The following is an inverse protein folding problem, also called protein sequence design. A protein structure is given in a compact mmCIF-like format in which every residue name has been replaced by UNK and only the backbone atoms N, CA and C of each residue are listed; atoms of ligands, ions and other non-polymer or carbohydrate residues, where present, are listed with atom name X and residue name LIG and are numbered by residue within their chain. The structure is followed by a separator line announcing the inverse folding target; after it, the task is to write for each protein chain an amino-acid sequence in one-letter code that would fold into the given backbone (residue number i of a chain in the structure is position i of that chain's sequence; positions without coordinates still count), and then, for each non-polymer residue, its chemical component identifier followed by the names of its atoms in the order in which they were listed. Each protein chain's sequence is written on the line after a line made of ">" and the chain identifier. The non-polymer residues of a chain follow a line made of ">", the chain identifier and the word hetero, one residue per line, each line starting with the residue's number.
data_IF_081374015813
#
_entry.id   IF_081374015813
#
_cell.length_a   1.000
_cell.length_b   1.000
_cell.length_c   1.000
_cell.angle_alpha   90.00
_cell.angle_beta   90.00
_cell.angle_gamma   90.00
#
_symmetry.space_group_name_H-M   'P 1'
#
loop_
_entity.id
_entity.type
_entity.pdbx_description
1 polymer ?
#
# COMPACT_ATOMS: atom_id res chain seq x y z
N UNK A 1 -5.62 -19.82 -8.05
CA UNK A 1 -4.83 -21.50 -7.96
C UNK A 1 -3.18 -20.51 -8.00
N UNK A 2 -3.16 -20.33 -9.25
CA UNK A 2 -2.05 -20.46 -9.81
C UNK A 2 -1.24 -19.18 -8.90
N UNK A 3 -2.07 -17.91 -9.01
CA UNK A 3 -1.33 -16.62 -7.86
C UNK A 3 -0.85 -16.60 -6.54
N UNK A 4 -2.16 -17.48 -6.03
CA UNK A 4 -1.62 -17.63 -4.60
C UNK A 4 -0.17 -18.98 -4.62
N UNK A 5 -0.43 -19.28 -5.34
CA UNK A 5 0.81 -20.40 -5.31
C UNK A 5 2.41 -19.68 -5.51
N UNK A 6 2.13 -18.60 -6.98
CA UNK A 6 3.32 -18.06 -6.94
C UNK A 6 3.39 -17.10 -5.95
N UNK A 7 2.70 -16.36 -5.81
CA UNK A 7 3.34 -15.22 -4.38
C UNK A 7 3.50 -16.21 -2.60
N UNK A 8 3.23 -17.18 -2.89
CA UNK A 8 3.57 -18.03 -1.73
C UNK A 8 5.34 -18.40 -1.89
N UNK A 9 5.36 -19.37 -2.93
CA UNK A 9 6.77 -19.54 -3.63
C UNK A 9 7.49 -18.20 -3.33
N UNK A 10 7.39 -17.33 -4.20
CA UNK A 10 8.05 -15.98 -3.69
C UNK A 10 8.56 -15.66 -2.57
N UNK A 11 7.55 -15.75 -1.77
CA UNK A 11 7.50 -15.25 -0.05
C UNK A 11 9.11 -15.84 0.20
N UNK A 12 8.81 -17.55 -0.24
CA UNK A 12 9.42 -18.46 0.47
C UNK A 12 10.99 -18.58 -0.05
N UNK A 13 11.45 -17.84 -1.16
CA UNK A 13 12.56 -18.33 -2.29
C UNK A 13 13.95 -17.13 -0.90
N UNK A 14 13.33 -16.81 0.23
CA UNK A 14 14.43 -15.91 1.00
C UNK A 14 15.34 -17.35 1.86
N UNK A 15 15.24 -18.49 1.42
CA UNK A 15 16.46 -19.14 1.76
C UNK A 15 16.92 -20.04 1.44
N UNK A 16 16.84 -19.88 -0.05
CA UNK A 16 18.17 -20.67 -0.86
C UNK A 16 18.54 -19.62 -1.93
N UNK A 17 19.74 -19.32 -1.77
CA UNK A 17 20.56 -18.34 -2.06
C UNK A 17 20.68 -17.76 -3.33
N UNK A 18 19.71 -17.19 -4.42
CA UNK A 18 20.41 -17.31 -5.53
C UNK A 18 19.67 -15.50 -6.15
N UNK A 19 17.88 -15.15 -5.56
CA UNK A 19 17.35 -14.30 -6.25
C UNK A 19 16.52 -13.63 -5.23
N UNK A 20 17.05 -12.94 -4.60
CA UNK A 20 16.01 -11.66 -3.59
C UNK A 20 15.03 -11.01 -4.57
N UNK A 21 14.09 -11.42 -3.76
CA UNK A 21 12.91 -10.01 -4.46
C UNK A 21 13.53 -9.00 -4.45
N UNK A 22 13.19 -8.01 -5.77
CA UNK A 22 13.70 -6.88 -5.71
C UNK A 22 12.78 -5.85 -5.96
N UNK A 23 12.35 -4.39 -5.63
CA UNK A 23 10.97 -3.35 -5.93
C UNK A 23 10.15 -3.67 -6.39
N UNK A 24 9.97 -4.37 -7.60
CA UNK A 24 9.63 -4.63 -8.92
C UNK A 24 8.60 -5.61 -8.36
N UNK A 25 9.10 -6.38 -8.39
CA UNK A 25 8.48 -7.82 -8.04
C UNK A 25 7.87 -7.96 -6.96
N UNK A 26 8.26 -7.27 -5.61
CA UNK A 26 6.86 -7.10 -4.39
C UNK A 26 5.86 -6.28 -4.73
N UNK A 27 6.45 -5.36 -5.21
CA UNK A 27 5.27 -4.18 -6.25
C UNK A 27 3.77 -4.99 -6.93
N UNK A 28 4.44 -5.61 -7.73
CA UNK A 28 3.90 -6.75 -8.80
C UNK A 28 3.11 -7.62 -7.71
N UNK A 29 3.52 -8.14 -6.86
CA UNK A 29 2.79 -9.35 -6.14
C UNK A 29 1.79 -8.81 -5.05
N UNK A 30 1.92 -7.67 -4.89
CA UNK A 30 0.90 -6.77 -3.95
C UNK A 30 -0.14 -6.42 -4.34
N UNK A 31 0.14 -5.45 -5.90
CA UNK A 31 -0.76 -4.89 -6.84
C UNK A 31 -1.45 -6.06 -7.11
N UNK A 32 -1.28 -7.32 -7.59
CA UNK A 32 -1.79 -8.48 -8.04
C UNK A 32 -2.67 -8.95 -7.40
N UNK A 33 -2.49 -9.69 -6.14
CA UNK A 33 -3.25 -9.91 -5.05
C UNK A 33 -4.31 -8.84 -4.83
N UNK A 34 -3.88 -7.53 -4.93
CA UNK A 34 -5.18 -6.85 -4.53
C UNK A 34 -6.25 -6.61 -5.47
N UNK A 35 -5.84 -6.57 -6.46
CA UNK A 35 -6.63 -7.01 -7.95
C UNK A 35 -7.41 -8.07 -7.92
N UNK A 36 -6.53 -9.09 -7.71
CA UNK A 36 -7.70 -10.65 -7.75
C UNK A 36 -8.38 -10.50 -6.22
N UNK A 37 -8.51 -9.39 -5.43
CA UNK A 37 -9.42 -10.08 -4.42
C UNK A 37 -8.87 -10.58 -3.24
N UNK A 38 -7.68 -10.70 -3.01
CA UNK A 38 -6.67 -11.05 -2.49
C UNK A 38 -6.66 -9.73 -1.44
N UNK A 39 -6.84 -8.54 -0.41
CA UNK A 39 -6.62 -7.71 -0.11
C UNK A 39 -5.36 -8.18 1.50
N UNK A 40 -5.79 -9.12 1.81
CA UNK A 40 -5.05 -9.18 3.01
C UNK A 40 -3.96 -10.05 2.95
N UNK A 41 -3.34 -10.59 1.88
CA UNK A 41 -2.49 -11.09 1.22
C UNK A 41 -1.56 -10.23 0.66
N UNK A 42 -1.74 -9.28 0.25
CA UNK A 42 -1.17 -7.71 -0.29
C UNK A 42 -0.89 -7.49 0.92
N UNK A 43 -1.32 -7.07 1.93
CA UNK A 43 -1.09 -6.61 3.54
C UNK A 43 -0.01 -7.25 4.07
N UNK A 44 0.14 -8.58 3.87
CA UNK A 44 0.99 -9.34 4.45
C UNK A 44 2.07 -9.66 3.52
N UNK A 45 2.22 -9.48 2.19
CA UNK A 45 3.74 -9.00 1.60
C UNK A 45 3.96 -7.58 1.76
N UNK A 46 3.13 -6.55 2.01
CA UNK A 46 3.56 -5.37 2.60
C UNK A 46 4.51 -5.38 3.60
N UNK A 47 4.05 -6.22 4.46
CA UNK A 47 4.91 -6.22 6.28
C UNK A 47 5.75 -7.04 5.82
N UNK A 48 6.21 -8.04 4.94
CA UNK A 48 7.47 -8.99 4.72
C UNK A 48 8.26 -8.07 3.40
N UNK A 49 7.93 -7.63 2.94
CA UNK A 49 8.95 -6.30 2.03
C UNK A 49 9.35 -5.15 3.43
N UNK A 50 8.46 -4.62 4.14
CA UNK A 50 9.16 -3.51 4.81
C UNK A 50 10.16 -4.16 5.81
N UNK A 51 9.63 -6.01 6.73
CA UNK A 51 10.77 -6.72 7.61
C UNK A 51 12.00 -6.80 6.75
N UNK A 52 12.26 -6.66 5.36
CA UNK A 52 13.51 -6.91 4.74
C UNK A 52 14.15 -6.24 4.58
N UNK A 53 13.41 -5.20 4.95
CA UNK A 53 14.53 -3.59 4.51
C UNK A 53 14.06 -2.97 3.03
N UNK A 54 13.34 -3.71 2.38
CA UNK A 54 13.20 -3.13 1.13
C UNK A 54 12.15 -2.07 1.01
N UNK A 55 12.09 -0.62 0.75
CA UNK A 55 11.60 0.55 0.83
C UNK A 55 10.34 0.38 -0.40
N UNK A 56 9.23 0.41 0.07
CA UNK A 56 7.75 0.54 -0.72
C UNK A 56 7.95 2.00 -1.83
N UNK A 57 7.61 1.95 -2.95
CA UNK A 57 7.20 2.64 -3.97
C UNK A 57 5.74 3.32 -4.09
N UNK A 58 5.35 4.26 -4.49
CA UNK A 58 4.26 4.78 -4.68
C UNK A 58 3.06 4.09 -4.94
N UNK A 59 3.58 3.11 -5.81
CA UNK A 59 2.26 2.35 -5.98
C UNK A 59 2.08 1.04 -5.56
N UNK A 60 2.67 1.29 -4.40
CA UNK A 60 2.97 -0.19 -3.27
C UNK A 60 2.47 0.33 -2.47
N UNK A 61 2.49 1.64 -1.64
CA UNK A 61 1.56 2.52 -1.06
C UNK A 61 0.43 2.61 -1.39
N UNK A 62 -0.02 2.74 -2.46
CA UNK A 62 -1.09 3.18 -3.22
C UNK A 62 -2.26 2.06 -2.82
N UNK A 63 -1.32 0.84 -3.42
CA UNK A 63 -2.33 -0.82 -3.32
C UNK A 63 -2.52 -0.97 -1.86
N UNK A 64 -1.74 -0.55 -0.85
CA UNK A 64 -2.01 -1.21 0.49
C UNK A 64 -3.03 -0.38 1.28
N UNK A 65 -3.27 1.14 1.01
CA UNK A 65 -3.97 1.65 1.29
C UNK A 65 -5.44 1.46 0.63
N UNK A 66 -5.37 1.25 -0.34
CA UNK A 66 -6.57 0.14 -0.95
C UNK A 66 -6.99 -0.79 -0.64
N UNK A 67 -6.07 -1.86 0.01
CA UNK A 67 -6.50 -2.81 0.78
C UNK A 67 -7.10 -2.77 2.09
N UNK A 68 -6.67 -1.28 2.95
CA UNK A 68 -6.75 -0.74 4.21
C UNK A 68 -8.30 -0.54 3.83
N UNK A 69 -8.76 0.37 2.78
CA UNK A 69 -9.42 0.97 2.67
C UNK A 69 -11.03 -0.23 2.33
N UNK A 70 -10.24 -1.18 1.47
CA UNK A 70 -11.71 -2.17 1.17
C UNK A 70 -12.23 -2.96 2.26
N UNK A 71 -10.59 -3.17 3.21
CA UNK A 71 -11.17 -4.27 4.18
C UNK A 71 -11.58 -3.55 5.56
N UNK A 72 -11.60 -2.37 5.43
CA UNK A 72 -12.37 -1.20 6.54
C UNK A 72 -11.19 -1.07 7.43
N UNK A 73 -10.11 -1.65 7.29
CA UNK A 73 -8.89 -1.47 8.41
C UNK A 73 -8.31 0.19 9.23
N UNK A 74 -9.01 0.84 9.78
CA UNK A 74 -8.71 2.23 10.11
C UNK A 74 -7.01 2.41 10.81
N UNK A 75 -7.13 1.42 11.62
CA UNK A 75 -5.66 1.47 12.02
C UNK A 75 -4.44 1.37 11.60
N UNK A 76 -4.35 0.21 10.59
CA UNK A 76 -3.69 -0.30 9.64
C UNK A 76 -3.50 1.22 8.40
N UNK A 77 -4.62 1.82 7.93
CA UNK A 77 -4.25 2.49 7.07
C UNK A 77 -3.68 3.85 7.86
N UNK A 78 -4.13 4.37 8.80
CA UNK A 78 -3.18 5.36 9.75
C UNK A 78 -1.69 5.12 10.23
N UNK A 79 -1.24 3.69 10.37
CA UNK A 79 0.09 3.24 10.21
C UNK A 79 0.97 3.94 8.99
N UNK A 80 -0.16 3.31 7.42
CA UNK A 80 0.76 3.68 6.88
C UNK A 80 0.97 5.14 6.00
N UNK A 81 0.01 5.93 6.05
CA UNK A 81 -0.36 7.21 5.77
C UNK A 81 0.78 7.83 7.33
N UNK A 82 1.30 7.49 8.61
CA UNK A 82 2.34 8.10 9.04
C UNK A 82 3.19 7.53 8.69
N UNK A 83 3.70 6.18 7.93
CA UNK A 83 4.88 6.23 7.08
C UNK A 83 4.96 6.71 6.29
N UNK A 84 3.91 7.76 5.56
CA UNK A 84 4.21 8.20 3.77
C UNK A 84 4.34 9.22 4.52
N UNK A 85 3.81 9.86 5.73
CA UNK A 85 4.72 11.57 6.23
C UNK A 85 5.70 11.19 6.25
N UNK A 86 6.49 10.52 7.09
CA UNK A 86 8.01 10.33 7.73
C UNK A 86 8.40 10.38 5.88
N UNK A 87 7.94 9.46 5.20
CA UNK A 87 8.83 9.42 4.08
C UNK A 87 8.64 10.21 3.04
N UNK A 88 8.22 11.42 3.06
CA UNK A 88 7.60 12.27 2.20
C UNK A 88 6.80 12.18 0.52
N UNK A 89 5.99 10.56 0.64
CA UNK A 89 5.54 10.39 -0.43
C UNK A 89 3.94 10.94 -0.81
N UNK A 90 3.47 11.34 0.26
CA UNK A 90 2.23 12.19 0.02
C UNK A 90 1.94 13.29 -0.54
N UNK A 91 3.08 14.21 -0.52
CA UNK A 91 2.87 15.49 -1.62
C UNK A 91 3.46 15.42 -2.91
N UNK A 92 4.55 14.82 -3.02
CA UNK A 92 5.26 14.18 -4.20
C UNK A 92 4.83 13.05 -5.42
N UNK A 93 3.56 12.87 -5.25
CA UNK A 93 2.78 11.62 -5.32
C UNK A 93 1.04 11.42 -5.38
N UNK A 94 0.24 11.84 -6.95
CA UNK A 94 -1.16 11.71 -6.87
C UNK A 94 -1.26 10.76 -6.32
N UNK A 95 -0.95 9.17 -6.87
CA UNK A 95 -1.51 8.07 -6.63
C UNK A 95 -1.12 7.90 -5.11
N UNK A 96 -0.56 8.25 -3.92
CA UNK A 96 -0.68 8.22 -2.95
C UNK A 96 -2.04 9.20 -2.28
N UNK A 97 -1.69 10.36 -2.45
CA UNK A 97 -3.07 11.40 -1.90
C UNK A 97 -4.35 10.72 -2.07
N UNK A 98 -4.82 10.40 -3.70
CA UNK A 98 -5.37 10.02 -4.17
C UNK A 98 -6.36 8.58 -3.47
N UNK A 99 -5.42 7.54 -2.98
CA UNK A 99 -5.65 6.56 -1.94
C UNK A 99 -6.10 6.91 -1.04
N UNK A 100 -4.98 7.65 0.14
CA UNK A 100 -5.53 8.22 0.86
C UNK A 100 -6.47 9.12 1.48
N UNK A 101 -7.43 9.67 0.64
CA UNK A 101 -8.81 10.34 0.09
C UNK A 101 -9.46 9.43 0.58
N UNK A 102 -9.43 8.42 -0.69
CA UNK A 102 -10.38 7.33 -0.68
C UNK A 102 -10.90 6.75 0.34
N UNK A 103 -9.56 6.05 0.79
CA UNK A 103 -9.61 5.61 2.35
C UNK A 103 -10.44 6.05 4.00
N UNK A 104 -10.14 7.42 3.29
CA UNK A 104 -10.63 8.40 4.95
C UNK A 104 -12.23 8.71 3.94
N UNK A 105 -12.23 8.68 2.86
CA UNK A 105 -13.57 9.01 2.81
C UNK A 105 -14.72 7.76 2.89
N UNK A 106 -14.33 6.42 2.99
CA UNK A 106 -14.89 4.89 3.04
C UNK A 106 -14.98 5.17 4.79
N UNK A 107 -14.16 5.66 5.66
CA UNK A 107 -14.01 5.31 7.16
C UNK A 107 -14.92 6.36 7.22
N UNK A 108 -16.14 5.44 8.18
CA UNK A 108 -17.25 6.33 8.98
C UNK A 108 -16.96 7.28 9.90
N UNK A 109 -15.81 7.79 10.42
CA UNK A 109 -15.13 8.46 11.36
C UNK A 109 -13.93 9.56 11.07
N UNK A 110 -13.91 9.33 9.82
CA UNK A 110 -12.46 10.29 9.23
C UNK A 110 -12.64 11.19 7.68
N UNK A 111 -14.22 11.22 7.46
CA UNK A 111 -14.64 12.19 6.50
C UNK A 111 -14.05 13.36 6.14
N UNK A 112 -14.04 13.98 7.27
CA UNK A 112 -13.24 15.20 7.46
C UNK A 112 -12.12 15.48 7.37
N UNK A 113 -11.00 14.34 7.59
CA UNK A 113 -9.73 14.18 7.14
C UNK A 113 -9.99 13.63 5.51
N UNK A 114 -10.47 13.51 4.87
CA UNK A 114 -10.42 13.28 3.63
C UNK A 114 -10.95 14.72 2.89
N UNK A 115 -11.56 15.86 3.32
CA UNK A 115 -11.61 16.81 3.23
C UNK A 115 -10.82 17.74 3.35
N UNK A 116 -10.01 17.76 4.09
CA UNK A 116 -8.37 18.66 4.89
C UNK A 116 -7.57 17.76 3.54
N UNK A 117 -7.53 16.56 3.01
CA UNK A 117 -6.69 16.14 2.19
C UNK A 117 -6.97 16.73 1.01
N UNK A 118 -8.48 16.95 0.03
CA UNK A 118 -8.67 17.00 -0.95
C UNK A 118 -8.45 18.88 -1.48
N UNK A 119 -8.42 19.48 -0.08
CA UNK A 119 -8.30 21.14 -0.04
C UNK A 119 -7.04 20.52 -0.34
N UNK A 120 -6.01 20.57 0.26
CA UNK A 120 -4.40 20.28 0.10
C UNK A 120 -4.01 19.99 -1.09
N UNK A 121 -4.45 19.00 -1.63
CA UNK A 121 -3.81 18.33 -3.02
C UNK A 121 -4.48 19.21 -4.06
N UNK A 122 -5.17 20.15 -3.82
CA UNK A 122 -5.80 21.41 -4.51
C UNK A 122 -4.94 22.29 -4.86
N UNK A 123 -4.92 22.53 -3.68
CA UNK A 123 -3.50 23.86 -3.25
C UNK A 123 -1.90 24.20 -3.83
N UNK A 124 -1.36 22.91 -4.25
CA UNK A 124 -0.42 22.40 -4.78
C UNK A 124 -0.63 22.50 -6.19
N UNK A 125 -1.61 22.30 -6.70
CA UNK A 125 -1.96 22.82 -8.48
C UNK A 125 -2.00 24.54 -8.85
N UNK A 126 -1.70 25.08 -7.86
CA UNK A 126 -1.39 26.72 -8.27
C UNK A 126 -0.06 26.84 -8.63
#
# INVERSE_FOLDING_TARGET
>A
MMFKEAAKYFSEMGGFGELEPNIMSWTALITGNLQNGYPYQALNLFKKMVIRGVKPNSTTISSVISACAYLSLERNGKEIHGYCIKSEEIDSNLFVGNSLISFYSKSQRLSDVAIKYFDRTKKGRL
#
